data_IF_244786897020
#
_entry.id   IF_244786897020
#
_cell.length_a   1.000
_cell.length_b   1.000
_cell.length_c   1.000
_cell.angle_alpha   90.00
_cell.angle_beta   90.00
_cell.angle_gamma   90.00
#
_symmetry.space_group_name_H-M   'P 1'
#
loop_
_entity.id
_entity.type
_entity.pdbx_description
1 polymer ?
#
# COMPACT_ATOMS: atom_id res chain seq x y z
N UNK A 1 -20.74 -4.31 18.21
CA UNK A 1 -20.46 -4.26 20.15
C UNK A 1 -19.75 -5.19 20.49
N UNK A 2 -18.45 -5.32 20.27
CA UNK A 2 -17.55 -6.02 21.11
C UNK A 2 -16.28 -5.35 22.12
N UNK A 3 -16.93 -5.39 23.13
CA UNK A 3 -16.18 -4.51 24.35
C UNK A 3 -14.26 -5.13 23.76
N UNK A 4 -13.42 -4.45 23.72
CA UNK A 4 -12.12 -5.12 23.99
C UNK A 4 -11.61 -6.03 25.09
N UNK A 5 -11.25 -6.82 25.02
CA UNK A 5 -10.62 -7.97 25.34
C UNK A 5 -9.20 -7.35 26.38
N UNK A 6 -8.95 -6.46 26.05
CA UNK A 6 -7.34 -6.15 26.00
C UNK A 6 -7.76 -5.26 27.35
N UNK A 7 -8.83 -4.71 27.68
CA UNK A 7 -8.93 -3.61 29.22
C UNK A 7 -9.07 -4.46 30.49
N UNK A 8 -9.72 -6.17 30.46
CA UNK A 8 -9.63 -7.03 31.02
C UNK A 8 -8.36 -8.11 31.49
N UNK A 9 -8.13 -8.40 30.88
CA UNK A 9 -6.68 -8.75 30.48
C UNK A 9 -5.77 -7.98 31.52
N UNK A 10 -5.56 -6.72 30.65
CA UNK A 10 -4.95 -5.98 31.40
C UNK A 10 -5.21 -5.48 33.16
N UNK A 11 -6.62 -5.14 33.52
CA UNK A 11 -6.66 -5.19 34.42
C UNK A 11 -6.86 -6.72 35.61
N UNK A 12 -6.92 -7.56 34.97
CA UNK A 12 -6.69 -9.08 35.51
C UNK A 12 -4.92 -9.02 36.19
N UNK A 13 -4.15 -8.73 35.41
CA UNK A 13 -2.89 -8.91 35.06
C UNK A 13 -2.49 -8.16 36.35
N UNK A 14 -2.85 -6.84 36.23
CA UNK A 14 -2.39 -6.02 37.31
C UNK A 14 -2.68 -6.15 38.47
N UNK A 15 -4.32 -6.44 38.39
CA UNK A 15 -4.42 -7.00 39.99
C UNK A 15 -4.16 -8.03 40.28
N UNK A 16 -3.82 -9.18 39.58
CA UNK A 16 -3.23 -10.55 40.31
C UNK A 16 -1.50 -10.62 40.83
N UNK A 17 -1.10 -9.23 39.83
CA UNK A 17 -0.11 -9.04 40.44
C UNK A 17 0.43 -7.97 41.95
N UNK A 18 -0.83 -6.82 41.79
CA UNK A 18 -1.23 -6.16 42.68
C UNK A 18 -1.35 -7.52 44.40
N UNK A 19 -1.69 -8.21 43.67
CA UNK A 19 -2.54 -8.89 45.15
C UNK A 19 -1.84 -10.09 45.45
N UNK A 20 -0.62 -10.27 44.38
CA UNK A 20 0.44 -11.44 44.94
C UNK A 20 1.63 -10.57 45.39
N UNK A 21 1.30 -9.15 45.19
CA UNK A 21 2.48 -7.96 45.74
C UNK A 21 1.97 -8.00 47.40
N UNK A 22 0.79 -7.76 47.34
CA UNK A 22 0.28 -7.18 49.01
C UNK A 22 0.53 -8.53 49.58
N UNK A 23 0.35 -9.71 49.13
CA UNK A 23 -0.05 -11.09 49.99
C UNK A 23 1.84 -10.93 50.21
N UNK A 24 2.76 -11.24 49.78
CA UNK A 24 4.24 -10.71 49.91
C UNK A 24 4.30 -9.64 50.74
N UNK A 25 4.01 -8.68 50.86
CA UNK A 25 4.07 -7.34 51.97
C UNK A 25 3.74 -8.04 52.71
N UNK A 26 2.19 -8.99 53.08
CA UNK A 26 1.67 -9.38 54.47
C UNK A 26 2.49 -10.16 55.04
N UNK A 27 2.87 -11.32 54.09
CA UNK A 27 3.66 -12.48 54.70
C UNK A 27 5.02 -12.00 55.79
N UNK A 28 5.49 -10.66 55.26
CA UNK A 28 7.06 -10.22 55.73
C UNK A 28 6.26 -9.20 57.18
N UNK A 29 5.42 -9.23 57.20
CA UNK A 29 4.99 -8.30 59.03
C UNK A 29 5.25 -8.85 60.08
N UNK A 30 6.49 -9.31 60.40
CA UNK A 30 6.89 -9.57 61.99
C UNK A 30 8.40 -9.68 62.08
N UNK A 31 9.23 -9.42 61.35
CA UNK A 31 10.73 -9.78 61.75
C UNK A 31 11.65 -8.10 61.57
N UNK A 32 12.62 -8.00 62.75
CA UNK A 32 13.19 -6.91 62.23
C UNK A 32 14.45 -6.24 61.21
N UNK A 33 15.14 -7.64 60.65
CA UNK A 33 15.65 -6.99 59.43
C UNK A 33 14.65 -6.64 58.67
N UNK A 34 13.40 -6.76 58.31
CA UNK A 34 12.64 -6.51 57.15
C UNK A 34 12.44 -4.85 57.17
N UNK A 35 12.76 -3.84 58.10
CA UNK A 35 12.54 -2.50 58.16
C UNK A 35 13.68 -1.75 57.04
N UNK A 36 14.89 -2.30 56.91
CA UNK A 36 15.12 -2.44 56.00
C UNK A 36 14.85 -2.40 54.27
N UNK A 37 14.88 -3.93 54.44
CA UNK A 37 14.59 -4.04 52.93
C UNK A 37 13.03 -3.34 52.53
N UNK A 38 11.64 -3.07 53.41
CA UNK A 38 10.30 -2.62 53.38
C UNK A 38 11.29 -0.97 53.10
N UNK A 39 11.85 -0.59 53.22
CA UNK A 39 12.68 1.04 52.81
C UNK A 39 12.73 1.07 51.34
N UNK A 40 13.38 -0.06 50.81
CA UNK A 40 13.94 -0.42 49.51
C UNK A 40 12.61 -0.65 48.77
N UNK A 41 12.01 -1.25 48.83
CA UNK A 41 11.07 -1.93 48.36
C UNK A 41 9.40 -0.93 47.70
N UNK A 42 9.43 0.04 48.73
CA UNK A 42 8.71 0.99 48.12
C UNK A 42 8.50 2.29 47.30
N UNK A 43 9.77 2.54 47.41
CA UNK A 43 10.70 3.39 46.45
C UNK A 43 10.32 2.66 45.15
N UNK A 44 10.86 0.88 44.93
CA UNK A 44 10.79 0.43 44.01
C UNK A 44 9.17 0.47 43.27
N UNK A 45 8.50 0.14 44.30
CA UNK A 45 6.82 -0.21 43.79
C UNK A 45 6.78 0.97 43.13
N UNK A 46 6.66 2.61 43.79
CA UNK A 46 6.20 3.86 43.39
C UNK A 46 7.21 3.48 41.97
N UNK A 47 8.11 3.48 41.75
CA UNK A 47 9.02 3.52 40.43
C UNK A 47 8.09 2.74 39.09
N UNK A 48 8.10 1.44 39.56
CA UNK A 48 7.37 0.58 38.78
C UNK A 48 6.38 1.14 38.43
N UNK A 49 5.16 1.86 39.21
CA UNK A 49 3.75 2.26 39.04
C UNK A 49 3.68 3.68 38.10
N UNK A 50 4.29 4.07 39.03
CA UNK A 50 4.69 5.46 38.10
C UNK A 50 5.27 5.20 36.36
N UNK A 51 6.21 4.27 36.33
CA UNK A 51 6.81 3.90 34.95
C UNK A 51 5.72 3.05 33.96
N UNK A 52 4.83 2.31 34.94
CA UNK A 52 3.76 1.50 34.21
C UNK A 52 2.77 2.94 33.95
N UNK A 53 2.18 3.32 34.24
CA UNK A 53 1.26 4.63 34.37
C UNK A 53 1.65 5.40 33.43
N UNK A 54 3.20 5.82 33.26
CA UNK A 54 3.38 6.68 32.14
C UNK A 54 3.16 5.91 30.82
N UNK A 55 3.97 4.69 30.84
CA UNK A 55 3.93 3.19 29.56
C UNK A 55 2.73 3.48 28.73
N UNK A 56 1.42 3.05 30.04
CA UNK A 56 0.12 3.31 29.84
C UNK A 56 -0.59 4.29 29.19
N UNK A 57 -0.31 5.65 29.51
CA UNK A 57 -0.81 7.16 29.04
C UNK A 57 -0.02 7.07 27.76
N UNK A 58 1.59 6.86 27.80
CA UNK A 58 2.09 7.01 26.27
C UNK A 58 1.09 6.00 25.18
N UNK A 59 1.22 4.77 25.38
CA UNK A 59 -0.06 4.05 24.77
C UNK A 59 -1.24 4.61 24.11
N UNK A 60 -2.14 4.89 25.22
CA UNK A 60 -3.28 5.28 25.21
C UNK A 60 -3.47 6.56 24.16
N UNK A 61 -2.69 7.77 24.60
CA UNK A 61 -2.13 8.64 23.57
C UNK A 61 -1.68 8.30 22.26
N UNK A 62 -1.49 7.31 21.75
CA UNK A 62 -0.54 6.97 20.18
C UNK A 62 0.50 7.44 20.08
N UNK A 63 1.51 8.14 21.21
CA UNK A 63 2.43 8.54 21.21
C UNK A 63 3.43 7.61 20.85
N UNK A 64 3.44 6.31 21.12
CA UNK A 64 4.44 5.12 21.09
C UNK A 64 3.87 4.75 18.78
N UNK A 65 2.97 5.13 18.49
CA UNK A 65 2.15 4.91 16.93
C UNK A 65 3.86 5.66 16.41
N UNK A 66 3.68 6.91 16.45
CA UNK A 66 4.91 7.34 15.84
C UNK A 66 6.28 6.93 15.62
N UNK A 67 6.91 6.76 16.93
CA UNK A 67 7.99 6.20 17.16
C UNK A 67 8.28 4.87 16.77
N UNK A 68 7.09 3.86 16.76
CA UNK A 68 7.54 2.56 16.03
C UNK A 68 7.01 2.68 14.63
N UNK A 69 6.07 3.12 14.00
CA UNK A 69 6.15 3.67 12.20
C UNK A 69 7.34 4.01 12.06
N UNK A 70 7.85 5.35 13.12
CA UNK A 70 9.67 5.74 12.14
C UNK A 70 10.69 4.47 12.48
N UNK A 71 10.52 3.14 13.37
CA UNK A 71 11.18 2.08 13.52
C UNK A 71 10.83 1.32 12.08
N UNK A 72 9.57 0.84 11.82
CA UNK A 72 9.29 0.30 10.81
C UNK A 72 9.79 0.84 9.61
N UNK A 73 9.56 2.11 9.44
CA UNK A 73 10.30 2.93 8.29
C UNK A 73 11.87 2.44 8.14
N UNK A 74 12.52 2.45 8.91
CA UNK A 74 13.58 2.06 9.11
C UNK A 74 14.28 0.59 8.77
N UNK A 75 12.98 0.21 9.00
CA UNK A 75 13.71 -1.97 9.05
C UNK A 75 12.89 -1.68 7.32
N UNK A 76 12.07 -1.31 6.48
CA UNK A 76 11.86 -1.26 5.41
C UNK A 76 12.96 -0.52 4.43
N UNK A 77 13.80 0.45 5.15
CA UNK A 77 15.07 1.07 4.04
C UNK A 77 16.18 0.03 4.33
N UNK A 78 16.39 -0.22 5.64
CA UNK A 78 17.23 -1.42 5.91
C UNK A 78 16.91 -2.70 4.94
N UNK A 79 15.99 -3.16 4.68
CA UNK A 79 15.23 -3.94 3.65
C UNK A 79 16.44 -4.41 2.32
N UNK A 80 17.27 -5.52 2.46
CA UNK A 80 17.51 -6.05 1.44
C UNK A 80 17.13 -5.19 -0.29
N UNK A 81 17.80 -5.00 -0.79
CA UNK A 81 17.20 -4.56 -2.24
C UNK A 81 17.50 -5.95 -3.30
N UNK A 82 15.99 -6.16 -4.03
CA UNK A 82 16.36 -7.50 -4.11
C UNK A 82 16.26 -7.37 -5.77
N UNK A 83 16.89 -5.67 -6.15
CA UNK A 83 16.87 -5.83 -7.51
C UNK A 83 15.34 -5.42 -8.39
N UNK A 84 15.98 -5.43 -9.74
CA UNK A 84 14.86 -5.34 -11.00
C UNK A 84 14.20 -6.81 -11.00
N UNK A 85 12.92 -6.40 -11.40
CA UNK A 85 12.16 -7.83 -11.53
C UNK A 85 12.23 -7.63 -12.75
N UNK A 86 12.26 -8.75 -13.64
CA UNK A 86 12.77 -9.30 -15.13
C UNK A 86 11.67 -9.53 -15.85
N UNK A 87 10.52 -9.28 -15.28
CA UNK A 87 8.85 -10.10 -15.49
C UNK A 87 8.11 -8.92 -15.93
N UNK A 88 8.39 -7.57 -15.09
CA UNK A 88 7.91 -6.18 -15.26
C UNK A 88 8.52 -5.36 -16.38
N UNK A 89 7.63 -4.73 -16.96
CA UNK A 89 8.53 -3.60 -17.57
C UNK A 89 7.54 -1.91 -16.88
N UNK A 90 8.33 -0.87 -16.71
CA UNK A 90 7.83 0.10 -16.31
C UNK A 90 7.69 1.02 -17.72
N UNK A 91 6.90 1.29 -18.34
CA UNK A 91 6.45 2.33 -19.40
C UNK A 91 5.93 3.80 -18.91
N UNK A 92 7.18 4.67 -19.17
CA UNK A 92 6.41 6.21 -18.87
C UNK A 92 6.41 7.65 -19.86
N UNK A 93 5.62 8.04 -19.16
CA UNK A 93 5.50 9.26 -19.52
C UNK A 93 6.59 10.69 -19.17
N UNK A 94 7.50 11.13 -19.83
CA UNK A 94 8.22 11.53 -18.83
C UNK A 94 8.34 13.17 -19.46
N UNK A 95 8.96 13.76 -19.08
CA UNK A 95 8.70 15.48 -19.81
C UNK A 95 9.11 15.98 -21.07
N UNK A 96 10.39 15.21 -21.50
CA UNK A 96 10.13 15.41 -23.05
C UNK A 96 9.12 14.38 -23.98
N UNK A 97 8.43 13.49 -23.33
CA UNK A 97 7.07 12.96 -24.26
C UNK A 97 6.50 14.44 -24.34
N UNK A 98 5.62 14.78 -23.30
CA UNK A 98 4.90 15.65 -23.47
C UNK A 98 5.37 16.91 -24.18
N UNK A 99 6.20 17.44 -24.16
CA UNK A 99 7.22 18.79 -25.03
C UNK A 99 7.19 18.50 -26.39
N UNK A 100 7.51 16.92 -26.36
CA UNK A 100 7.30 16.01 -28.22
C UNK A 100 5.74 15.99 -28.33
N UNK A 101 4.77 15.87 -27.28
CA UNK A 101 3.50 15.30 -28.12
C UNK A 101 3.01 17.01 -28.20
N UNK A 102 3.21 17.84 -27.28
CA UNK A 102 3.04 19.29 -27.19
C UNK A 102 1.53 19.57 -26.51
N UNK A 103 1.04 18.70 -26.19
CA UNK A 103 -0.49 18.38 -25.21
C UNK A 103 -0.03 17.57 -24.25
N UNK A 104 -1.08 18.05 -23.21
CA UNK A 104 -1.20 17.05 -21.80
C UNK A 104 -2.84 17.30 -21.38
N UNK A 105 -3.30 16.04 -21.28
CA UNK A 105 -3.19 15.25 -21.49
C UNK A 105 -3.29 14.72 -22.76
N UNK A 106 -2.62 13.22 -23.22
CA UNK A 106 -2.36 12.90 -24.77
C UNK A 106 -3.60 12.79 -25.52
N UNK A 107 -3.37 12.87 -26.43
CA UNK A 107 -4.27 12.38 -27.17
C UNK A 107 -4.70 10.59 -27.60
N UNK A 108 -5.64 10.64 -27.65
CA UNK A 108 -6.04 8.69 -27.93
C UNK A 108 -5.45 8.06 -29.19
N UNK A 109 -5.36 9.37 -30.08
CA UNK A 109 -4.80 8.34 -30.91
C UNK A 109 -3.24 7.98 -30.38
N UNK A 110 -2.46 8.71 -29.75
CA UNK A 110 -1.09 8.91 -28.98
C UNK A 110 -0.89 7.16 -28.57
N UNK A 111 -2.23 7.30 -27.96
CA UNK A 111 -2.29 6.02 -26.81
C UNK A 111 -2.57 4.24 -27.18
N UNK A 112 -3.56 4.50 -28.24
CA UNK A 112 -3.94 3.51 -29.22
C UNK A 112 -2.69 2.97 -29.91
N UNK A 113 -1.72 3.99 -30.33
CA UNK A 113 -0.25 3.64 -30.93
C UNK A 113 0.66 3.46 -29.89
N UNK A 114 0.75 3.50 -28.79
CA UNK A 114 1.56 2.96 -28.11
C UNK A 114 0.94 1.34 -27.82
N UNK A 115 -0.29 1.57 -27.22
CA UNK A 115 -1.11 0.31 -27.10
C UNK A 115 -0.43 -1.07 -28.25
N UNK A 116 -1.01 -0.59 -29.41
CA UNK A 116 -0.82 -1.17 -30.48
C UNK A 116 0.60 -1.56 -30.82
N UNK A 117 1.41 -0.94 -30.64
CA UNK A 117 3.14 -0.93 -31.08
C UNK A 117 3.50 -2.00 -29.91
N UNK A 118 3.25 -2.16 -28.67
CA UNK A 118 3.17 -3.07 -26.92
C UNK A 118 2.78 -4.32 -27.84
N UNK A 119 1.67 -4.46 -28.03
CA UNK A 119 0.66 -6.10 -28.34
C UNK A 119 1.98 -6.47 -29.73
N UNK A 120 2.31 -6.00 -30.74
CA UNK A 120 3.19 -6.37 -31.53
C UNK A 120 4.40 -7.04 -31.04
N UNK A 121 4.31 -7.27 -29.64
CA UNK A 121 5.65 -8.07 -29.15
C UNK A 121 4.89 -8.93 -28.28
N UNK A 122 3.68 -9.03 -27.78
CA UNK A 122 2.88 -10.27 -27.21
C UNK A 122 3.49 -9.88 -25.58
N UNK A 123 3.18 -9.11 -25.16
CA UNK A 123 2.91 -8.45 -24.02
C UNK A 123 2.38 -10.18 -23.09
N UNK A 124 2.52 -10.07 -21.35
CA UNK A 124 1.70 -11.06 -21.06
C UNK A 124 0.18 -10.19 -20.61
N UNK A 125 0.86 -8.81 -20.10
CA UNK A 125 -0.74 -7.98 -19.46
C UNK A 125 -0.03 -6.70 -19.58
N UNK A 126 -0.89 -6.03 -19.75
CA UNK A 126 -0.58 -3.77 -19.80
C UNK A 126 -1.77 -3.80 -18.88
N UNK A 127 -0.99 -2.84 -17.51
CA UNK A 127 -1.74 -2.15 -17.19
C UNK A 127 -1.40 -0.53 -17.68
N UNK A 128 -2.79 -0.22 -17.66
CA UNK A 128 -2.96 1.36 -18.08
C UNK A 128 -3.50 2.26 -17.08
N UNK A 129 -2.65 2.40 -16.07
CA UNK A 129 -2.38 3.84 -15.09
C UNK A 129 -3.09 5.06 -15.99
N UNK A 130 -3.85 5.39 -16.72
CA UNK A 130 -4.17 6.57 -17.18
C UNK A 130 -5.38 6.64 -17.46
N UNK A 131 -6.68 8.06 -16.73
CA UNK A 131 -7.47 8.48 -16.52
C UNK A 131 -7.83 7.95 -17.97
N UNK A 132 -9.02 7.76 -18.05
CA UNK A 132 -9.79 7.68 -19.93
C UNK A 132 -10.95 7.27 -19.72
N UNK A 133 -11.99 8.17 -18.82
CA UNK A 133 -12.61 8.74 -18.70
C UNK A 133 -13.99 9.63 -19.88
N UNK A 134 -13.03 10.65 -19.96
CA UNK A 134 -13.39 11.82 -21.23
C UNK A 134 -12.52 11.40 -22.10
N UNK A 135 -12.80 11.95 -23.64
CA UNK A 135 -12.53 11.55 -25.16
C UNK A 135 -11.35 12.58 -25.34
N UNK A 136 -10.51 12.10 -25.53
CA UNK A 136 -8.91 13.08 -25.88
C UNK A 136 -8.31 13.10 -27.57
N UNK A 137 -9.72 13.58 -28.19
CA UNK A 137 -9.43 13.95 -30.08
C UNK A 137 -7.97 14.26 -30.27
N UNK A 138 -7.61 13.93 -31.53
CA UNK A 138 -7.73 12.59 -32.45
C UNK A 138 -7.93 11.05 -31.95
N UNK A 139 -8.31 10.34 -32.68
CA UNK A 139 -8.08 8.45 -32.24
C UNK A 139 -9.10 7.75 -31.50
N UNK A 140 -10.31 8.83 -31.41
CA UNK A 140 -10.72 8.26 -30.01
C UNK A 140 -11.28 6.43 -30.29
N UNK A 141 -11.68 6.21 -31.82
CA UNK A 141 -12.31 4.65 -32.11
C UNK A 141 -11.11 3.73 -32.25
N UNK A 142 -10.14 4.10 -32.34
CA UNK A 142 -8.56 3.64 -32.39
C UNK A 142 -7.93 3.21 -30.75
N UNK A 143 -8.23 4.18 -29.91
CA UNK A 143 -8.23 3.68 -28.36
C UNK A 143 -9.27 3.06 -28.09
N UNK A 144 -10.29 3.06 -28.41
CA UNK A 144 -11.52 2.02 -28.04
C UNK A 144 -11.31 0.43 -28.43
N UNK A 145 -10.88 0.74 -29.64
CA UNK A 145 -10.33 -0.67 -30.25
C UNK A 145 -8.94 -1.25 -29.68
N UNK A 146 -8.11 -0.56 -29.21
CA UNK A 146 -6.96 -0.61 -28.55
C UNK A 146 -7.22 -1.34 -27.02
N UNK A 147 -8.22 -0.64 -26.35
CA UNK A 147 -8.55 -0.83 -25.17
C UNK A 147 -9.17 -2.25 -24.89
N UNK A 148 -10.39 -2.74 -26.18
CA UNK A 148 -10.79 -3.81 -26.50
C UNK A 148 -10.12 -5.14 -25.79
N UNK A 149 -8.76 -5.17 -26.41
CA UNK A 149 -7.61 -6.19 -26.00
C UNK A 149 -7.70 -6.67 -25.09
N UNK A 150 -7.61 -8.33 -24.98
CA UNK A 150 -7.98 -9.38 -23.30
C UNK A 150 -7.08 -9.00 -22.71
N UNK A 151 -6.00 -7.99 -22.88
CA UNK A 151 -4.57 -8.17 -21.97
C UNK A 151 -4.28 -6.60 -20.94
N UNK A 152 -5.70 -5.61 -21.57
CA UNK A 152 -5.72 -4.63 -21.48
C UNK A 152 -6.28 -4.39 -19.80
N UNK A 153 -5.60 -3.88 -19.02
CA UNK A 153 -6.03 -3.42 -17.44
C UNK A 153 -6.45 -2.09 -17.23
N UNK A 154 -7.50 -1.35 -17.47
CA UNK A 154 -8.06 -0.25 -16.87
C UNK A 154 -8.52 0.31 -15.54
N UNK A 155 -7.99 1.53 -15.44
CA UNK A 155 -8.11 2.12 -13.98
C UNK A 155 -9.42 2.72 -13.92
N UNK A 156 -10.19 3.27 -12.59
CA UNK A 156 -10.95 3.95 -11.98
C UNK A 156 -10.39 4.47 -10.84
N UNK A 157 -11.17 5.75 -10.25
CA UNK A 157 -10.70 6.23 -9.32
C UNK A 157 -11.92 6.34 -8.14
N UNK A 158 -12.21 5.56 -7.38
CA UNK A 158 -13.32 5.33 -6.55
C UNK A 158 -13.51 6.82 -5.53
N UNK A 159 -12.53 7.02 -5.22
CA UNK A 159 -12.46 8.08 -3.84
C UNK A 159 -12.87 9.36 -4.44
N UNK A 160 -12.36 10.12 -5.88
CA UNK A 160 -12.52 11.27 -6.77
C UNK A 160 -13.45 11.09 -7.40
N UNK A 161 -14.36 9.81 -8.14
CA UNK A 161 -15.56 9.48 -8.71
C UNK A 161 -14.85 9.37 -10.26
N UNK A 162 -13.35 9.20 -10.69
CA UNK A 162 -13.29 9.22 -11.78
C UNK A 162 -13.91 7.62 -12.64
N UNK A 163 -14.38 7.39 -13.50
CA UNK A 163 -15.17 6.01 -14.03
C UNK A 163 -14.40 5.19 -14.86
N UNK A 164 -13.72 4.17 -15.13
CA UNK A 164 -13.35 3.77 -15.76
C UNK A 164 -13.47 3.71 -17.52
N UNK A 165 -12.62 3.65 -18.57
CA UNK A 165 -13.26 3.74 -19.63
C UNK A 165 -14.19 2.81 -20.30
N UNK A 166 -14.99 3.18 -20.58
CA UNK A 166 -16.07 2.64 -21.14
C UNK A 166 -16.41 1.57 -21.87
N UNK A 167 -14.91 1.31 -22.64
CA UNK A 167 -14.84 0.35 -24.02
C UNK A 167 -13.85 -1.29 -22.92
N UNK A 168 -13.50 -1.00 -21.77
CA UNK A 168 -13.26 -2.18 -20.92
C UNK A 168 -13.91 -2.99 -19.60
N UNK A 169 -13.93 -3.40 -20.18
CA UNK A 169 -15.13 -4.66 -18.87
C UNK A 169 -14.76 -4.84 -18.09
N UNK A 170 -15.90 -4.84 -16.99
CA UNK A 170 -15.70 -4.28 -15.03
C UNK A 170 -14.57 -5.24 -14.73
N UNK A 171 -14.30 -6.82 -14.93
CA UNK A 171 -13.21 -7.61 -14.56
C UNK A 171 -11.62 -7.27 -15.27
N UNK A 172 -11.97 -6.28 -15.90
CA UNK A 172 -10.24 -5.86 -16.54
C UNK A 172 -10.09 -4.34 -16.04
N UNK A 173 -11.05 -4.29 -15.36
CA UNK A 173 -11.05 -2.80 -14.62
C UNK A 173 -10.73 -2.74 -12.79
N UNK A 174 -9.35 -1.95 -12.17
CA UNK A 174 -9.22 -2.42 -10.90
C UNK A 174 -9.04 -0.79 -10.67
N UNK A 175 -9.23 -0.53 -9.09
CA UNK A 175 -8.96 0.95 -8.67
C UNK A 175 -7.46 1.37 -8.59
N UNK A 176 -7.07 2.76 -8.51
CA UNK A 176 -5.62 2.85 -8.03
C UNK A 176 -5.58 4.04 -7.06
N UNK A 177 -6.42 3.94 -6.00
CA UNK A 177 -6.71 4.96 -4.84
C UNK A 177 -5.80 4.35 -4.14
N UNK A 178 -4.95 5.32 -3.44
CA UNK A 178 -3.65 4.95 -2.04
C UNK A 178 -4.64 5.19 -0.52
N UNK A 179 -4.17 4.42 -0.11
CA UNK A 179 -4.20 5.28 1.72
C UNK A 179 -2.74 5.67 1.73
N UNK A 180 -3.37 6.43 2.21
CA UNK A 180 -2.12 7.51 3.28
C UNK A 180 -2.24 7.83 4.50
N UNK A 181 -1.29 7.31 5.42
CA UNK A 181 -1.23 7.78 6.63
C UNK A 181 -1.37 9.25 7.13
N UNK A 182 -1.27 9.20 7.89
CA UNK A 182 -1.75 10.82 9.01
C UNK A 182 -0.06 11.71 8.52
N UNK A 183 0.65 11.11 8.47
CA UNK A 183 2.27 11.43 8.45
C UNK A 183 2.31 11.91 6.64
N UNK A 184 1.72 11.72 5.82
CA UNK A 184 1.67 11.70 4.50
C UNK A 184 2.77 10.55 3.71
N UNK A 185 2.63 9.03 5.16
CA UNK A 185 3.54 8.68 4.11
C UNK A 185 2.85 7.13 4.05
N UNK A 186 2.99 6.39 2.67
CA UNK A 186 2.35 5.92 2.16
C UNK A 186 2.87 4.51 2.21
N UNK A 187 2.11 3.60 3.66
CA UNK A 187 2.33 2.29 4.23
C UNK A 187 1.64 1.15 3.53
N UNK A 188 0.90 1.46 3.80
CA UNK A 188 -0.74 0.75 3.08
C UNK A 188 -1.19 0.95 1.80
N UNK A 189 -1.62 -0.65 1.24
CA UNK A 189 -2.29 -0.35 -0.14
C UNK A 189 -3.35 -1.25 -0.08
N UNK A 190 -4.51 -0.77 -0.66
CA UNK A 190 -6.10 -1.72 -0.94
C UNK A 190 -5.47 -2.96 -1.78
N UNK A 191 -6.10 -4.09 -1.50
CA UNK A 191 -6.17 -5.06 -2.24
C UNK A 191 -7.77 -4.98 -2.99
N UNK A 192 -8.59 -5.13 -2.21
CA UNK A 192 -10.09 -4.65 -2.77
C UNK A 192 -10.98 -3.72 -1.53
N UNK A 193 -11.94 -3.40 -1.93
CA UNK A 193 -12.74 -2.82 -1.05
C UNK A 193 -14.56 -2.46 -1.77
N UNK A 194 -15.32 -1.94 -0.44
CA UNK A 194 -16.91 -2.43 -1.16
C UNK A 194 -17.47 -0.97 -0.41
N UNK A 195 -16.86 0.21 -0.74
CA UNK A 195 -16.99 1.22 -0.09
C UNK A 195 -18.27 1.71 -0.81
N UNK A 196 -18.20 1.91 -2.13
CA UNK A 196 -19.05 2.59 -3.38
C UNK A 196 -20.19 1.93 -3.21
N UNK A 197 -20.52 0.69 -3.60
CA UNK A 197 -21.41 -0.38 -3.31
C UNK A 197 -21.12 -1.64 -2.50
N UNK A 198 -22.13 -1.91 -1.82
CA UNK A 198 -21.69 -2.91 -0.83
C UNK A 198 -22.10 -4.26 -1.60
N UNK A 199 -23.14 -4.13 -2.06
CA UNK A 199 -23.10 -5.63 -3.15
C UNK A 199 -22.01 -5.86 -4.29
N UNK A 200 -21.08 -4.80 -4.27
CA UNK A 200 -20.03 -4.90 -5.20
C UNK A 200 -18.82 -4.89 -5.08
N UNK A 201 -17.79 -5.68 -4.98
CA UNK A 201 -16.18 -5.86 -4.68
C UNK A 201 -15.82 -5.01 -5.59
N UNK A 202 -15.37 -3.94 -5.37
CA UNK A 202 -14.33 -3.55 -6.45
C UNK A 202 -12.76 -3.91 -6.17
N UNK A 203 -11.49 -4.44 -6.95
CA UNK A 203 -10.23 -4.66 -6.90
C UNK A 203 -9.67 -4.27 -7.31
N UNK A 204 -8.51 -3.92 -6.47
CA UNK A 204 -7.51 -2.50 -6.76
C UNK A 204 -6.25 -3.23 -8.07
N UNK A 205 -6.12 -1.53 -8.77
CA UNK A 205 -5.64 -2.32 -9.91
C UNK A 205 -4.12 -3.01 -10.04
N UNK A 206 -3.26 -2.97 -9.13
CA UNK A 206 -2.30 -3.82 -8.68
C UNK A 206 -2.60 -5.62 -8.47
N UNK A 207 -3.98 -5.83 -7.66
CA UNK A 207 -4.78 -7.27 -7.49
C UNK A 207 -4.73 -7.79 -8.79
N UNK A 208 -5.76 -6.74 -10.29
CA UNK A 208 -6.20 -6.72 -11.39
C UNK A 208 -5.02 -7.29 -12.10
N UNK A 209 -3.87 -6.25 -12.33
CA UNK A 209 -2.85 -7.05 -13.25
C UNK A 209 -1.75 -7.87 -12.91
N UNK A 210 -1.77 -8.16 -11.25
CA UNK A 210 -1.30 -9.45 -10.72
C UNK A 210 -2.35 -10.62 -11.28
N UNK A 211 -3.31 -11.01 -10.86
CA UNK A 211 -4.26 -11.68 -11.21
C UNK A 211 -4.21 -12.45 -12.96
N UNK A 212 -4.14 -11.28 -13.70
CA UNK A 212 -4.28 -11.36 -14.61
C UNK A 212 -2.35 -11.92 -15.97
N UNK A 213 -1.54 -11.34 -14.66
CA UNK A 213 -0.45 -11.66 -15.01
C UNK A 213 -0.06 -13.14 -14.77
N UNK A 214 -0.61 -13.54 -13.43
CA UNK A 214 -0.90 -15.04 -13.37
C UNK A 214 -1.45 -15.76 -14.15
N UNK A 215 -2.49 -15.25 -15.04
CA UNK A 215 -3.44 -16.25 -15.61
C UNK A 215 -4.60 -17.01 -14.47
N UNK A 216 -4.74 -16.09 -13.06
CA UNK A 216 -5.71 -16.25 -12.53
C UNK A 216 -7.33 -15.43 -12.48
N UNK A 217 -8.06 -16.32 -12.26
CA UNK A 217 -9.11 -15.81 -12.32
C UNK A 217 -9.51 -15.13 -10.34
N UNK A 218 -10.61 -13.86 -10.16
CA UNK A 218 -11.39 -13.98 -9.41
C UNK A 218 -11.54 -15.12 -7.88
N UNK A 219 -11.79 -15.60 -8.60
CA UNK A 219 -11.97 -17.15 -7.23
C UNK A 219 -10.71 -17.57 -7.12
N UNK A 220 -9.50 -16.89 -7.01
CA UNK A 220 -8.01 -17.21 -6.96
C UNK A 220 -8.36 -16.37 -5.57
N UNK A 221 -9.28 -15.51 -5.33
CA UNK A 221 -8.94 -14.60 -4.44
C UNK A 221 -10.03 -15.17 -3.15
N UNK A 222 -9.92 -15.18 -2.04
CA UNK A 222 -10.44 -16.27 -0.95
C UNK A 222 -10.04 -14.96 -0.06
N UNK A 223 -10.97 -14.50 1.06
CA UNK A 223 -10.69 -13.52 2.23
C UNK A 223 -11.71 -14.67 2.91
N UNK A 224 -10.90 -14.52 3.99
CA UNK A 224 -10.87 -15.46 5.35
C UNK A 224 -11.18 -13.92 6.58
N UNK A 225 -11.41 -14.35 7.93
CA UNK A 225 -11.71 -13.41 8.98
C UNK A 225 -9.86 -12.97 9.20
N UNK A 226 -8.73 -13.59 8.87
CA UNK A 226 -7.85 -12.87 9.51
C UNK A 226 -6.70 -12.44 8.11
N UNK A 227 -6.94 -13.35 6.57
CA UNK A 227 -6.11 -13.27 5.65
C UNK A 227 -6.78 -13.12 3.81
N UNK A 228 -6.31 -12.74 3.17
CA UNK A 228 -6.08 -12.68 1.67
C UNK A 228 -6.06 -13.69 1.36
N UNK A 229 -6.13 -14.38 0.86
CA UNK A 229 -5.32 -15.69 0.04
C UNK A 229 -5.38 -15.71 -1.59
N UNK A 230 -4.23 -14.98 -1.78
CA UNK A 230 -3.74 -15.06 -3.60
C UNK A 230 -3.10 -16.18 -4.10
N UNK A 231 -3.82 -16.79 -4.89
CA UNK A 231 -3.29 -18.21 -5.24
C UNK A 231 -2.83 -18.62 -4.30
N UNK A 232 -2.87 -19.08 -2.97
CA UNK A 232 -2.70 -19.93 -1.85
C UNK A 232 -1.78 -18.94 -1.28
N UNK A 233 -1.28 -17.55 -1.56
CA UNK A 233 -0.20 -17.12 -0.47
C UNK A 233 -1.11 -16.52 0.22
N UNK A 234 -0.78 -15.88 1.63
CA UNK A 234 -1.83 -15.85 2.72
C UNK A 234 -1.00 -14.06 2.79
N UNK A 235 -2.25 -12.70 2.57
CA UNK A 235 -2.00 -11.54 2.98
C UNK A 235 -2.87 -11.36 4.17
N UNK A 236 -2.30 -11.04 5.38
CA UNK A 236 -3.01 -10.45 6.61
C UNK A 236 -4.17 -9.11 6.45
N UNK A 237 -5.24 -9.38 6.53
CA UNK A 237 -5.86 -8.16 7.37
C UNK A 237 -5.52 -6.93 7.73
N UNK A 238 -4.85 -5.92 7.54
CA UNK A 238 -4.95 -4.49 8.43
C UNK A 238 -5.67 -4.66 9.46
N UNK A 239 -5.61 -4.86 10.53
CA UNK A 239 -6.72 -4.45 11.32
C UNK A 239 -6.57 -2.94 11.59
N UNK A 240 -7.76 -2.25 12.72
CA UNK A 240 -7.34 -0.99 13.43
C UNK A 240 -6.04 -1.07 14.54
N UNK A 241 -5.72 -1.95 14.66
CA UNK A 241 -4.70 -2.55 16.09
C UNK A 241 -3.35 -3.05 15.48
N UNK A 242 -3.59 -3.22 14.15
CA UNK A 242 -2.16 -4.20 13.42
C UNK A 242 -0.79 -3.53 14.17
N UNK A 243 -0.40 -4.34 14.98
CA UNK A 243 1.06 -3.75 15.28
C UNK A 243 1.47 -2.58 15.69
N UNK A 244 1.36 -1.72 14.86
CA UNK A 244 1.88 0.22 15.82
C UNK A 244 0.73 0.40 15.98
N UNK A 245 -0.48 0.55 14.65
CA UNK A 245 -1.08 1.18 14.27
C UNK A 245 -2.50 1.24 15.69
N UNK A 246 -3.00 2.71 15.92
CA UNK A 246 -4.04 2.82 16.52
C UNK A 246 -5.06 3.47 15.25
N UNK A 247 -5.51 2.88 14.33
CA UNK A 247 -6.27 3.62 13.17
C UNK A 247 -8.08 3.24 14.21
N UNK A 248 -8.73 4.70 13.20
CA UNK A 248 -10.24 4.52 13.46
C UNK A 248 -10.88 3.56 12.47
N UNK A 249 -12.14 2.87 12.84
CA UNK A 249 -12.23 1.51 11.96
C UNK A 249 -12.54 2.39 10.19
N UNK A 250 -13.32 3.48 10.19
CA UNK A 250 -12.85 4.45 9.07
C UNK A 250 -11.57 4.35 8.49
N UNK A 251 -10.88 4.10 8.49
CA UNK A 251 -9.27 4.35 8.38
C UNK A 251 -8.84 2.51 7.98
N UNK A 252 -9.90 1.54 8.22
CA UNK A 252 -9.51 -0.03 7.80
C UNK A 252 -10.19 -0.63 6.65
N UNK A 253 -11.14 0.15 6.25
CA UNK A 253 -12.25 -0.12 5.36
C UNK A 253 -11.77 -0.87 4.18
N UNK A 254 -12.69 -1.80 3.80
CA UNK A 254 -11.37 -2.77 2.57
C UNK A 254 -10.60 -3.57 3.27
N UNK A 255 -10.07 -4.71 2.35
CA UNK A 255 -8.68 -4.77 2.53
C UNK A 255 -7.95 -4.47 2.25
N UNK A 256 -6.64 -3.77 3.20
CA UNK A 256 -5.44 -3.63 3.45
C UNK A 256 -4.74 -4.34 3.65
N UNK A 257 -3.54 -4.01 3.13
CA UNK A 257 -2.09 -4.86 3.76
C UNK A 257 -0.95 -3.79 3.22
N UNK A 258 -0.12 -4.18 4.37
CA UNK A 258 1.26 -3.21 4.50
C UNK A 258 1.92 -3.82 3.49
N UNK A 259 2.44 -2.64 2.82
CA UNK A 259 3.88 -2.63 1.48
C UNK A 259 4.89 -3.14 1.70
N UNK A 260 5.38 -4.02 1.19
CA UNK A 260 6.78 -4.85 1.24
C UNK A 260 7.55 -4.33 0.12
N UNK A 261 8.44 -3.17 0.35
CA UNK A 261 8.83 -2.59 -0.84
C UNK A 261 10.26 -3.06 -1.06
N UNK A 262 10.23 -3.69 -3.64
CA UNK A 262 10.94 -4.55 -3.18
C UNK A 262 12.34 -3.81 -3.30
N UNK A 263 12.45 -2.85 -3.80
CA UNK A 263 13.57 -2.10 -4.27
C UNK A 263 13.05 -0.52 -4.34
N UNK A 264 14.37 0.55 -3.47
CA UNK A 264 13.68 1.90 -3.06
C UNK A 264 13.91 2.74 -4.50
N UNK A 265 14.54 2.02 -5.54
CA UNK A 265 15.12 3.08 -6.84
C UNK A 265 14.74 2.60 -8.02
N UNK A 266 14.92 1.11 -8.43
CA UNK A 266 15.27 0.33 -9.30
C UNK A 266 14.35 -1.12 -9.39
N UNK A 267 12.81 -0.85 -9.20
CA UNK A 267 12.10 -2.36 -9.43
C UNK A 267 11.52 -2.59 -10.66
N UNK A 268 12.20 -1.91 -11.93
CA UNK A 268 11.92 -2.83 -13.26
C UNK A 268 12.57 -1.90 -13.97
N UNK A 269 12.57 -2.44 -15.57
CA UNK A 269 13.07 -1.86 -16.30
C UNK A 269 12.51 -0.79 -16.92
N UNK A 270 12.85 0.40 -16.98
CA UNK A 270 11.94 1.94 -17.34
C UNK A 270 12.25 2.50 -18.86
N UNK A 271 10.90 2.31 -20.00
CA UNK A 271 10.98 3.10 -21.14
C UNK A 271 9.94 3.84 -21.13
N UNK A 272 10.87 5.26 -22.14
CA UNK A 272 9.60 6.04 -22.57
C UNK A 272 8.34 5.83 -23.72
N UNK A 273 7.21 6.35 -23.60
CA UNK A 273 6.46 5.99 -24.73
C UNK A 273 6.74 6.73 -26.14
N UNK A 274 7.92 7.67 -26.08
CA UNK A 274 8.36 7.96 -27.42
C UNK A 274 9.53 6.67 -28.23
N UNK A 275 9.95 6.01 -26.52
CA UNK A 275 10.61 4.68 -27.58
C UNK A 275 9.79 3.90 -28.21
N UNK A 276 8.88 3.59 -27.27
CA UNK A 276 7.94 2.67 -28.17
C UNK A 276 7.09 3.28 -29.37
N UNK A 277 6.97 4.64 -29.51
CA UNK A 277 6.26 5.13 -30.64
C UNK A 277 7.02 4.70 -31.43
N UNK A 278 8.37 5.05 -31.75
CA UNK A 278 9.44 4.77 -32.24
C UNK A 278 10.15 3.48 -32.60
N UNK A 279 9.63 2.57 -32.02
CA UNK A 279 10.12 0.96 -32.14
C UNK A 279 11.54 1.04 -31.39
N UNK A 280 12.06 1.65 -30.68
CA UNK A 280 13.42 1.32 -30.24
C UNK A 280 13.58 0.83 -28.87
N UNK A 281 12.69 0.28 -28.38
CA UNK A 281 12.83 -0.96 -27.18
C UNK A 281 12.77 -1.91 -28.00
N UNK A 282 14.29 -2.76 -27.23
CA UNK A 282 14.52 -4.18 -27.25
C UNK A 282 12.87 -5.10 -27.38
N UNK A 283 12.48 -5.94 -27.80
CA UNK A 283 11.46 -6.68 -28.15
C UNK A 283 11.30 -7.92 -26.49
N UNK A 284 12.47 -8.51 -26.28
CA UNK A 284 12.63 -8.87 -24.76
C UNK A 284 12.29 -8.63 -23.90
N UNK A 285 12.33 -6.73 -23.85
CA UNK A 285 11.65 -6.42 -22.82
C UNK A 285 10.32 -6.67 -22.29
N UNK A 286 9.44 -6.66 -23.90
CA UNK A 286 8.16 -6.54 -23.54
C UNK A 286 7.43 -7.92 -23.94
N UNK A 287 8.04 -8.99 -24.68
CA UNK A 287 7.62 -10.29 -24.98
C UNK A 287 7.57 -10.78 -23.59
N UNK A 288 6.29 -11.15 -22.89
CA UNK A 288 5.47 -11.78 -21.82
C UNK A 288 5.79 -11.42 -20.62
N UNK A 289 6.07 -9.64 -20.51
CA UNK A 289 6.19 -8.97 -19.43
C UNK A 289 5.12 -8.66 -19.36
N UNK A 290 4.77 -8.56 -17.90
CA UNK A 290 3.75 -7.71 -17.53
C UNK A 290 4.07 -6.27 -17.85
N UNK A 291 3.42 -5.08 -18.16
CA UNK A 291 3.74 -4.01 -18.68
C UNK A 291 2.90 -2.98 -17.44
N UNK A 292 3.75 -1.67 -16.68
CA UNK A 292 2.88 -0.65 -15.87
C UNK A 292 3.47 0.11 -16.66
N UNK A 293 2.46 0.98 -17.35
CA UNK A 293 2.03 2.01 -17.95
C UNK A 293 1.36 3.38 -16.94
N UNK A 294 2.58 4.12 -16.52
CA UNK A 294 2.28 5.06 -15.43
C UNK A 294 2.23 6.65 -15.96
N UNK A 295 1.45 7.64 -15.95
CA UNK A 295 1.27 8.54 -15.81
C UNK A 295 2.81 9.44 -15.42
N UNK A 296 3.06 10.86 -15.96
CA UNK A 296 4.08 12.03 -15.43
C UNK A 296 3.45 12.63 -14.17
N UNK A 297 4.06 12.65 -13.46
CA UNK A 297 5.22 12.30 -13.19
C UNK A 297 5.33 11.22 -12.19
N UNK A 298 4.96 9.86 -12.02
CA UNK A 298 4.86 9.32 -11.11
C UNK A 298 5.93 8.03 -10.99
N UNK A 299 6.65 7.79 -11.85
CA UNK A 299 8.03 7.14 -11.55
C UNK A 299 9.10 7.89 -10.88
N UNK A 300 8.93 9.35 -10.87
CA UNK A 300 10.25 10.38 -10.46
C UNK A 300 9.75 10.85 -8.78
N UNK A 301 8.58 10.66 -8.24
CA UNK A 301 8.11 11.18 -7.69
C UNK A 301 7.30 10.31 -6.04
N UNK A 302 6.67 9.39 -6.36
CA UNK A 302 6.40 8.33 -5.07
C UNK A 302 7.73 8.00 -3.84
N UNK A 303 8.87 7.35 -4.95
CA UNK A 303 9.60 6.72 -3.71
C UNK A 303 11.43 7.15 -3.46
N UNK A 304 11.58 7.85 -4.47
CA UNK A 304 13.06 7.77 -5.01
C UNK A 304 13.54 9.11 -4.96
N UNK A 305 13.42 10.60 -4.24
CA UNK A 305 14.01 11.58 -4.31
C UNK A 305 14.56 11.46 -2.47
N UNK A 306 16.02 12.42 -2.48
CA UNK A 306 16.75 12.94 -1.25
C UNK A 306 16.06 14.33 -0.37
N UNK A 307 15.92 14.32 0.47
CA UNK A 307 14.72 15.05 1.06
C UNK A 307 14.99 16.54 0.88
N UNK A 308 16.26 17.02 0.47
CA UNK A 308 16.71 18.31 -0.12
C UNK A 308 16.38 18.90 -1.63
N UNK A 309 15.44 17.98 -2.12
CA UNK A 309 15.20 17.80 -3.58
C UNK A 309 13.63 18.14 -3.98
N UNK A 310 13.22 17.68 -3.24
CA UNK A 310 11.61 17.58 -3.40
C UNK A 310 10.86 18.54 -3.63
N UNK A 311 9.90 19.10 -5.09
CA UNK A 311 9.23 19.77 -5.58
C UNK A 311 7.32 19.97 -4.59
N UNK A 312 6.87 20.77 -4.22
CA UNK A 312 6.33 21.29 -3.58
C UNK A 312 4.44 20.45 -3.92
N UNK A 313 4.59 19.57 -5.09
CA UNK A 313 3.11 19.67 -5.72
C UNK A 313 2.75 18.06 -5.17
N UNK A 314 3.15 17.01 -4.82
CA UNK A 314 2.81 15.99 -4.20
C UNK A 314 3.53 15.68 -3.09
N UNK A 315 2.42 15.75 -2.09
CA UNK A 315 2.87 15.92 -0.64
C UNK A 315 2.55 14.39 0.00
N UNK A 316 3.32 13.30 -0.80
CA UNK A 316 3.10 11.98 -0.15
C UNK A 316 4.53 11.84 -0.45
N UNK A 317 5.01 10.94 1.09
CA UNK A 317 6.00 10.22 1.03
C UNK A 317 5.83 8.36 0.95
N UNK A 318 7.34 7.19 0.61
CA UNK A 318 6.97 6.30 1.09
C UNK A 318 7.84 6.31 2.32
N UNK A 319 8.38 5.18 2.62
CA UNK A 319 9.35 5.05 4.17
C UNK A 319 10.58 5.13 3.36
N UNK A 320 11.32 6.22 3.06
CA UNK A 320 12.03 6.53 2.49
C UNK A 320 12.56 8.62 2.67
#
# INVERSE_FOLDING_TARGET
>A
MYSSPSLNFFQSFVMGYLINLLRQVKNQVGNPQVNQEKKQLIPLLVITLVVTGIIGGIREFGWMQFFELAVWDSMVRLSPDRGEDERLLIVEINEQDIQTQKQWPLADETIAQVLTNLQQHNPNVIGLDLYRDVVHKPGHEALVTALAADNVIAIENLINGVPAPPAVPPDRIGFNDFVVDQDNVVRRNFMYTEIKDPAKIYYSFALRLTLAALDLGEEAVVADDIALQVNGQSLPILTPNAGSYHLDEGETVGWQILINYRSANHVAPVVSITDILNNRVNPALIEGKTIWWVPPPLVRKICSLPPTARPTVARFRCPG
#
